data_IF_667677875029
#
_entry.id   IF_667677875029
#
_cell.length_a   1.000
_cell.length_b   1.000
_cell.length_c   1.000
_cell.angle_alpha   90.00
_cell.angle_beta   90.00
_cell.angle_gamma   90.00
#
_symmetry.space_group_name_H-M   'P 1'
#
loop_
_entity.id
_entity.type
_entity.pdbx_description
1 polymer ?
#
# COMPACT_ATOMS: atom_id res chain seq x y z
N UNK A 1 27.42 11.49 -8.08
CA UNK A 1 26.33 10.91 -6.96
C UNK A 1 27.22 10.29 -5.77
N UNK A 2 27.24 10.80 -4.82
CA UNK A 2 27.71 9.17 -3.37
C UNK A 2 26.48 8.07 -3.37
N UNK A 3 27.41 7.30 -3.14
CA UNK A 3 26.50 5.96 -2.61
C UNK A 3 25.27 6.02 -1.87
N UNK A 4 25.74 6.83 -0.49
CA UNK A 4 24.32 6.96 0.71
C UNK A 4 24.03 7.77 -0.56
N UNK A 5 23.87 8.59 -0.94
CA UNK A 5 22.63 9.38 -1.57
C UNK A 5 22.24 8.23 -2.80
N UNK A 6 22.30 7.79 -3.46
CA UNK A 6 21.95 6.70 -4.30
C UNK A 6 21.00 5.64 -3.75
N UNK A 7 21.69 4.99 -2.65
CA UNK A 7 21.08 3.76 -1.68
C UNK A 7 19.75 4.41 -1.04
N UNK A 8 19.62 5.56 -0.24
CA UNK A 8 18.58 6.57 0.03
C UNK A 8 17.48 6.78 -1.30
N UNK A 9 18.06 7.23 -2.34
CA UNK A 9 16.93 7.32 -3.28
C UNK A 9 16.59 6.06 -3.64
N UNK A 10 17.54 5.13 -3.81
CA UNK A 10 16.52 3.82 -4.42
C UNK A 10 15.59 2.96 -3.21
N UNK A 11 15.70 3.24 -1.58
CA UNK A 11 15.14 2.70 -0.83
C UNK A 11 13.68 3.80 -0.61
N UNK A 12 13.80 4.39 -0.91
CA UNK A 12 12.69 5.50 -1.02
C UNK A 12 12.01 5.20 -1.79
N UNK A 13 12.84 5.62 -3.51
CA UNK A 13 11.74 4.54 -4.82
C UNK A 13 11.29 3.78 -4.68
N UNK A 14 11.74 2.59 -4.03
CA UNK A 14 10.98 1.39 -3.88
C UNK A 14 9.75 1.53 -2.67
N UNK A 15 10.28 2.15 -1.01
CA UNK A 15 9.25 2.44 -0.38
C UNK A 15 7.91 3.04 -1.33
N UNK A 16 8.17 4.12 -1.93
CA UNK A 16 7.28 5.18 -2.98
C UNK A 16 6.64 3.93 -3.73
N UNK A 17 7.28 3.46 -4.59
CA UNK A 17 6.70 2.72 -6.19
C UNK A 17 6.35 1.17 -5.05
N UNK A 18 6.29 0.91 -4.17
CA UNK A 18 5.19 -0.16 -3.21
C UNK A 18 4.14 0.31 -2.90
N UNK A 19 4.04 1.79 -2.26
CA UNK A 19 2.90 2.79 -1.94
C UNK A 19 2.01 2.94 -3.05
N UNK A 20 2.12 3.35 -4.33
CA UNK A 20 1.93 3.57 -5.25
C UNK A 20 1.12 2.25 -6.12
N UNK A 21 2.19 1.12 -6.27
CA UNK A 21 1.67 0.28 -7.09
C UNK A 21 0.55 -1.12 -6.04
N UNK A 22 0.83 -0.91 -4.69
CA UNK A 22 -0.26 -1.45 -3.65
C UNK A 22 -1.60 -0.93 -3.51
N UNK A 23 -1.39 0.82 -4.14
CA UNK A 23 -3.00 0.98 -3.70
C UNK A 23 -3.35 0.80 -5.53
N UNK A 24 -2.79 1.41 -6.29
CA UNK A 24 -3.19 0.66 -7.68
C UNK A 24 -3.98 -0.86 -7.95
N UNK A 25 -3.67 -1.62 -6.68
CA UNK A 25 -3.50 -3.21 -7.13
C UNK A 25 -5.16 -3.30 -5.52
N UNK A 26 -4.99 -2.40 -4.87
CA UNK A 26 -5.80 -2.48 -4.05
C UNK A 26 -7.50 -1.48 -4.79
N UNK A 27 -7.13 -0.99 -5.13
CA UNK A 27 -8.19 -0.03 -6.07
C UNK A 27 -8.95 -1.37 -7.36
N UNK A 28 -8.15 -2.27 -7.84
CA UNK A 28 -8.47 -3.19 -8.33
C UNK A 28 -9.12 -3.78 -8.27
N UNK A 29 -8.39 -4.45 -6.42
CA UNK A 29 -9.43 -5.87 -5.91
C UNK A 29 -10.80 -5.72 -5.27
N UNK A 30 -10.86 -4.28 -4.81
CA UNK A 30 -12.41 -4.02 -4.19
C UNK A 30 -13.29 -3.63 -5.19
N UNK A 31 -12.56 -3.49 -6.14
CA UNK A 31 -13.56 -3.30 -7.53
C UNK A 31 -14.12 -4.31 -8.46
N UNK A 32 -13.97 -5.30 -7.90
CA UNK A 32 -13.97 -6.58 -8.30
C UNK A 32 -13.47 -6.90 -9.27
N UNK A 33 -11.88 -6.65 -9.89
CA UNK A 33 -11.12 -6.49 -11.18
C UNK A 33 -12.26 -5.83 -12.46
N UNK A 34 -12.52 -4.40 -12.42
CA UNK A 34 -13.41 -4.01 -13.44
C UNK A 34 -12.88 -4.03 -14.80
N UNK A 35 -11.52 -4.28 -14.87
CA UNK A 35 -10.94 -4.28 -16.39
C UNK A 35 -10.95 -5.89 -17.13
N UNK A 36 -11.70 -7.07 -16.36
CA UNK A 36 -11.56 -8.30 -17.43
C UNK A 36 -11.94 -7.93 -18.66
N UNK A 37 -11.71 -8.67 -19.62
CA UNK A 37 -10.68 -9.80 -19.48
C UNK A 37 -9.08 -9.76 -19.09
N UNK A 38 -8.27 -7.98 -19.22
CA UNK A 38 -7.24 -8.00 -19.33
C UNK A 38 -6.61 -7.92 -18.26
N UNK A 39 -7.33 -8.04 -16.50
CA UNK A 39 -7.08 -8.06 -15.52
C UNK A 39 -7.88 -8.67 -15.06
N UNK A 40 -7.80 -10.19 -14.18
CA UNK A 40 -8.77 -11.27 -13.72
C UNK A 40 -8.09 -11.69 -12.19
N UNK A 41 -9.14 -12.23 -11.41
CA UNK A 41 -9.14 -12.13 -9.99
C UNK A 41 -8.27 -13.38 -10.14
N UNK A 42 -6.84 -13.13 -9.15
CA UNK A 42 -5.92 -14.11 -8.55
C UNK A 42 -6.74 -15.34 -8.68
N UNK A 43 -6.39 -16.37 -9.07
CA UNK A 43 -6.67 -17.69 -8.55
C UNK A 43 -6.86 -17.89 -7.01
N UNK A 44 -7.75 -18.56 -6.46
CA UNK A 44 -7.47 -18.52 -4.80
C UNK A 44 -6.02 -19.75 -4.43
N UNK A 45 -5.50 -19.87 -3.64
CA UNK A 45 -4.35 -20.11 -3.25
C UNK A 45 -2.78 -19.73 -3.88
N UNK A 46 -2.92 -19.06 -5.24
CA UNK A 46 -2.12 -18.60 -5.81
C UNK A 46 -0.98 -17.83 -5.15
N UNK A 47 -0.22 -17.71 -5.45
CA UNK A 47 1.37 -16.95 -4.93
C UNK A 47 0.57 -15.50 -5.18
N UNK A 48 -0.03 -15.01 -6.01
CA UNK A 48 -0.86 -13.64 -6.50
C UNK A 48 -1.75 -13.21 -5.64
N UNK A 49 -2.78 -14.22 -5.37
CA UNK A 49 -3.64 -13.98 -4.15
C UNK A 49 -3.28 -13.99 -3.18
N UNK A 50 -2.06 -14.53 -2.57
CA UNK A 50 -1.06 -14.64 -1.23
C UNK A 50 -0.75 -13.15 -0.80
N UNK A 51 -0.03 -12.45 -2.24
CA UNK A 51 0.06 -10.89 -2.01
C UNK A 51 -0.89 -9.89 -1.88
N UNK A 52 -1.92 -10.33 -2.23
CA UNK A 52 -3.18 -9.63 -1.62
C UNK A 52 -3.21 -8.80 -0.34
N UNK A 53 -2.81 -9.77 0.61
CA UNK A 53 -2.95 -9.54 1.78
C UNK A 53 -1.79 -8.47 2.29
N UNK A 54 -0.58 -8.97 1.83
CA UNK A 54 1.00 -7.50 1.64
C UNK A 54 0.51 -6.36 0.98
N UNK A 55 -0.65 -6.01 0.35
CA UNK A 55 -0.39 -4.74 -0.18
C UNK A 55 -0.30 -3.60 0.92
N UNK A 56 -0.28 -2.19 0.82
CA UNK A 56 0.52 -1.41 1.91
C UNK A 56 -1.28 -1.38 2.45
N UNK A 57 -1.71 -0.83 2.06
CA UNK A 57 -3.16 -0.36 2.92
C UNK A 57 -3.93 -1.31 3.46
N UNK A 58 -4.17 -2.46 3.01
CA UNK A 58 -4.26 -4.07 3.69
C UNK A 58 -3.79 -3.90 4.78
N UNK A 59 -2.42 -4.03 4.71
CA UNK A 59 -1.25 -4.08 5.85
C UNK A 59 -1.94 -3.06 7.18
N UNK A 60 -1.61 -1.93 6.72
CA UNK A 60 -2.09 -0.30 6.99
C UNK A 60 -3.92 -0.42 8.08
N UNK A 61 -4.49 -1.42 7.33
CA UNK A 61 -5.59 -1.27 8.13
C UNK A 61 -6.30 -2.44 8.88
N UNK A 62 -4.90 -3.30 8.93
CA UNK A 62 -4.92 -4.67 10.02
C UNK A 62 -5.53 -5.89 8.87
N UNK A 63 -4.75 -5.97 7.98
CA UNK A 63 -5.54 -7.29 7.34
C UNK A 63 -6.99 -6.97 6.19
N UNK A 64 -7.22 -8.13 5.84
CA UNK A 64 -8.65 -7.98 4.49
C UNK A 64 -10.08 -8.03 5.33
N UNK A 65 -9.69 -8.35 7.00
CA UNK A 65 -11.02 -8.00 7.69
C UNK A 65 -10.21 -6.99 8.59
N UNK A 66 -9.19 -6.18 8.71
CA UNK A 66 -8.88 -4.75 9.93
C UNK A 66 -10.12 -3.89 9.54
N UNK A 67 -10.06 -3.47 10.50
CA UNK A 67 -10.89 -1.94 10.87
C UNK A 67 -10.46 -0.52 10.71
N UNK A 68 -9.00 -0.21 10.26
CA UNK A 68 -8.44 0.71 9.45
C UNK A 68 -7.70 1.54 10.64
N UNK A 69 -8.15 0.75 12.08
CA UNK A 69 -7.65 1.90 13.30
C UNK A 69 -6.58 2.50 13.37
N UNK A 70 -5.17 1.24 12.65
CA UNK A 70 -4.20 1.72 12.60
C UNK A 70 -3.65 3.17 11.56
N UNK A 71 -4.50 2.86 10.21
CA UNK A 71 -4.25 3.56 9.70
C UNK A 71 -4.72 5.40 9.98
N UNK A 72 -6.18 5.39 10.99
CA UNK A 72 -6.90 6.97 11.71
C UNK A 72 -5.79 7.02 12.32
N UNK A 73 -5.22 6.55 13.49
CA UNK A 73 -4.09 6.51 14.61
C UNK A 73 -2.82 7.01 13.75
N UNK A 74 -2.69 6.60 12.29
CA UNK A 74 -1.60 7.57 11.76
C UNK A 74 -1.62 8.70 11.16
N UNK A 75 -2.67 8.76 10.88
CA UNK A 75 -3.41 9.98 9.94
C UNK A 75 -3.64 11.17 11.00
N UNK A 76 -4.08 10.77 12.22
CA UNK A 76 -4.24 11.79 13.22
C UNK A 76 -3.14 12.19 13.92
N UNK A 77 -1.89 11.27 14.39
CA UNK A 77 -0.80 11.55 14.24
C UNK A 77 0.15 12.78 13.54
N UNK A 78 -0.28 12.30 12.38
CA UNK A 78 0.34 13.49 10.81
C UNK A 78 -0.09 14.43 11.16
N UNK A 79 -1.32 14.75 11.02
CA UNK A 79 -2.44 15.76 10.81
C UNK A 79 -1.78 16.78 12.63
N UNK A 80 -1.44 16.42 13.50
CA UNK A 80 -1.67 16.94 14.35
C UNK A 80 0.21 17.48 14.56
N UNK A 81 1.24 16.97 14.05
CA UNK A 81 2.56 16.88 13.91
C UNK A 81 2.17 18.82 13.04
N UNK A 82 2.01 17.82 11.75
CA UNK A 82 1.40 19.32 10.62
C UNK A 82 1.12 20.56 11.19
N UNK A 83 0.06 20.31 12.04
CA UNK A 83 -0.61 21.54 12.89
C UNK A 83 0.50 22.23 14.32
N UNK A 84 1.23 21.58 14.28
CA UNK A 84 1.66 22.55 15.41
C UNK A 84 3.40 22.55 15.17
N UNK A 85 3.41 22.22 14.06
CA UNK A 85 5.07 22.33 13.52
C UNK A 85 5.39 23.04 12.75
N UNK A 86 4.12 23.25 11.53
CA UNK A 86 4.25 24.70 10.43
C UNK A 86 3.20 25.36 11.55
#
# INVERSE_FOLDING_TARGET
ANIQTGILGGVIGAINGYLIGGAIWYFVDINEYPFYPLIVAPSPGSPSANSVGSIPIVLLSGGATGTGDFLIVGVFVLFLLVLFVL
#
